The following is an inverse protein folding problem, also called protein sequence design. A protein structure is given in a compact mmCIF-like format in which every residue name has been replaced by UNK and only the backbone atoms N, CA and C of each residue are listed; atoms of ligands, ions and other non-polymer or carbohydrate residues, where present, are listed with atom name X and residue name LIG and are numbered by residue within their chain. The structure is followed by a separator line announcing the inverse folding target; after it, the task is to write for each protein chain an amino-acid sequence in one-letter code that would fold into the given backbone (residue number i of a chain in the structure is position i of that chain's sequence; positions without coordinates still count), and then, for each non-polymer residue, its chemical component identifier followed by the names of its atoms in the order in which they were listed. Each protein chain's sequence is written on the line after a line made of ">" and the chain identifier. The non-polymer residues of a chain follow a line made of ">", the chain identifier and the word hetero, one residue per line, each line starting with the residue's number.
data_IF_038911117591
#
_entry.id   IF_038911117591
#
_cell.length_a   1.000
_cell.length_b   1.000
_cell.length_c   1.000
_cell.angle_alpha   90.00
_cell.angle_beta   90.00
_cell.angle_gamma   90.00
#
_symmetry.space_group_name_H-M   'P 1'
#
loop_
_entity.id
_entity.type
_entity.pdbx_description
1 polymer ?
#
# COMPACT_ATOMS: atom_id res chain seq x y z
N UNK A 1 -49.18 48.34 -19.52
CA UNK A 1 -48.70 46.35 -19.73
C UNK A 1 -46.95 46.75 -19.56
N UNK A 2 -47.05 46.06 -17.89
CA UNK A 2 -45.53 45.74 -17.61
C UNK A 2 -45.15 44.55 -17.96
N UNK A 3 -44.15 44.33 -18.70
CA UNK A 3 -43.75 43.20 -19.37
C UNK A 3 -42.49 42.39 -18.26
N UNK A 4 -42.67 41.81 -17.27
CA UNK A 4 -41.75 41.51 -15.91
C UNK A 4 -40.31 40.29 -16.83
N UNK A 5 -39.76 40.93 -16.83
CA UNK A 5 -38.33 39.73 -16.92
C UNK A 5 -37.81 39.20 -16.11
N UNK A 6 -38.07 37.24 -15.68
CA UNK A 6 -37.90 36.57 -14.59
C UNK A 6 -36.99 35.42 -15.28
N UNK A 7 -35.99 35.58 -16.05
CA UNK A 7 -35.48 34.37 -16.72
C UNK A 7 -33.95 34.44 -16.96
N UNK A 8 -33.18 35.71 -16.38
CA UNK A 8 -32.05 35.90 -16.55
C UNK A 8 -30.87 35.94 -15.23
N UNK A 9 -31.58 35.57 -14.44
CA UNK A 9 -31.44 35.20 -12.69
C UNK A 9 -30.34 33.85 -12.10
N UNK A 10 -31.70 32.70 -12.52
CA UNK A 10 -31.29 31.72 -12.46
C UNK A 10 -30.17 31.03 -13.38
N UNK A 11 -30.09 31.12 -14.58
CA UNK A 11 -28.90 30.62 -15.41
C UNK A 11 -27.17 31.16 -14.90
N UNK A 12 -27.61 31.89 -14.60
CA UNK A 12 -25.85 32.78 -14.07
C UNK A 12 -25.72 32.25 -13.00
N UNK A 13 -26.47 31.71 -11.78
CA UNK A 13 -26.29 31.36 -10.22
C UNK A 13 -25.93 29.76 -10.45
N UNK A 14 -26.46 29.33 -11.03
CA UNK A 14 -27.03 27.88 -11.54
C UNK A 14 -24.97 27.68 -12.17
N UNK A 15 -24.47 28.22 -13.18
CA UNK A 15 -23.24 28.09 -13.77
C UNK A 15 -22.07 28.72 -12.40
N UNK A 16 -22.49 29.54 -12.14
CA UNK A 16 -21.39 29.48 -10.67
C UNK A 16 -21.65 28.73 -10.29
N UNK A 17 -22.71 27.97 -9.56
CA UNK A 17 -22.64 26.93 -8.84
C UNK A 17 -21.84 25.68 -9.43
N UNK A 18 -22.11 25.46 -10.84
CA UNK A 18 -21.30 24.17 -11.33
C UNK A 18 -19.74 24.90 -11.44
N UNK A 19 -19.36 25.70 -11.84
CA UNK A 19 -17.72 26.25 -11.58
C UNK A 19 -17.42 26.21 -10.24
N UNK A 20 -18.05 26.34 -8.98
CA UNK A 20 -17.81 25.97 -8.32
C UNK A 20 -17.70 24.69 -7.39
N UNK A 21 -18.52 23.92 -8.02
CA UNK A 21 -18.11 22.38 -7.78
C UNK A 21 -17.19 21.92 -8.52
N UNK A 22 -17.39 22.08 -9.37
CA UNK A 22 -15.90 21.58 -10.48
C UNK A 22 -14.30 21.73 -10.10
N UNK A 23 -14.52 22.71 -9.73
CA UNK A 23 -13.10 24.12 -9.25
C UNK A 23 -12.94 23.09 -8.00
N UNK A 24 -13.48 22.67 -6.97
CA UNK A 24 -13.17 22.08 -5.76
C UNK A 24 -13.13 20.89 -6.22
N UNK A 25 -13.98 20.16 -7.02
CA UNK A 25 -13.70 18.78 -7.15
C UNK A 25 -12.25 18.25 -8.07
N UNK A 26 -11.63 19.49 -9.33
CA UNK A 26 -10.45 19.16 -9.33
C UNK A 26 -9.58 19.97 -8.22
N UNK A 27 -9.43 20.78 -7.41
CA UNK A 27 -8.32 20.56 -6.60
C UNK A 27 -8.65 19.58 -5.79
N UNK A 28 -9.62 18.83 -4.83
CA UNK A 28 -9.72 17.26 -4.64
C UNK A 28 -8.68 16.69 -4.93
N UNK A 29 -9.25 16.29 -6.02
CA UNK A 29 -8.86 15.55 -7.07
C UNK A 29 -6.86 15.15 -7.07
N UNK A 30 -6.44 16.56 -7.46
CA UNK A 30 -5.11 17.06 -7.25
C UNK A 30 -4.48 16.68 -5.83
N UNK A 31 -4.64 17.30 -4.78
CA UNK A 31 -4.48 16.69 -3.41
C UNK A 31 -4.10 15.74 -3.48
N UNK A 32 -5.24 14.48 -3.72
CA UNK A 32 -4.95 13.03 -3.60
C UNK A 32 -4.35 12.67 -4.56
N UNK A 33 -4.09 12.61 -5.85
CA UNK A 33 -3.27 12.58 -6.54
C UNK A 33 -1.30 12.02 -6.24
N UNK A 34 -1.33 13.65 -5.39
CA UNK A 34 0.02 14.28 -4.49
C UNK A 34 0.37 13.38 -3.63
N UNK A 35 -1.24 13.06 -2.63
CA UNK A 35 -0.64 12.63 -1.80
C UNK A 35 -0.28 11.16 -1.93
N UNK A 36 -1.12 10.26 -2.96
CA UNK A 36 -0.49 9.01 -2.89
C UNK A 36 0.81 8.73 -3.48
N UNK A 37 1.13 9.66 -4.53
CA UNK A 37 2.58 9.83 -5.20
C UNK A 37 3.90 9.86 -3.91
N UNK A 38 2.92 10.71 -3.15
CA UNK A 38 4.26 10.65 -1.22
C UNK A 38 3.79 9.50 -0.73
N UNK A 39 2.99 8.99 -0.48
CA UNK A 39 2.71 7.75 0.16
C UNK A 39 3.59 6.83 -0.46
N UNK A 40 4.07 6.30 -1.48
CA UNK A 40 4.19 5.04 -2.25
C UNK A 40 5.83 5.43 -2.13
N UNK A 41 6.20 6.82 -2.23
CA UNK A 41 7.73 7.11 -1.98
C UNK A 41 8.54 6.77 -0.66
N UNK A 42 7.19 7.55 0.32
CA UNK A 42 7.76 7.15 1.71
C UNK A 42 7.61 5.35 1.98
N UNK A 43 6.45 4.95 1.00
CA UNK A 43 6.86 3.25 1.36
C UNK A 43 7.94 2.61 0.72
N UNK A 44 8.62 3.38 -0.14
CA UNK A 44 9.41 2.70 -1.27
C UNK A 44 10.49 3.06 -0.28
N UNK A 45 10.95 4.38 0.61
CA UNK A 45 11.84 4.36 1.17
C UNK A 45 12.30 3.93 2.17
N UNK A 46 11.15 3.77 2.78
CA UNK A 46 11.02 2.70 4.42
C UNK A 46 11.72 1.39 3.67
N UNK A 47 11.09 0.74 2.71
CA UNK A 47 11.22 -0.84 2.41
C UNK A 47 12.56 -0.72 2.06
N UNK A 48 13.32 0.27 1.62
CA UNK A 48 14.83 0.32 0.73
C UNK A 48 15.97 0.21 1.96
N UNK A 49 15.38 1.06 3.06
CA UNK A 49 16.01 1.73 3.91
C UNK A 49 15.99 0.40 5.02
N UNK A 50 14.61 -0.37 5.35
CA UNK A 50 14.76 -1.43 6.02
C UNK A 50 15.28 -2.75 5.68
N UNK A 51 15.39 -2.88 4.01
CA UNK A 51 16.23 -4.03 3.26
C UNK A 51 17.91 -3.65 3.90
N UNK A 52 18.10 -2.50 3.66
CA UNK A 52 19.51 -2.30 3.96
C UNK A 52 20.07 -2.34 5.33
N UNK A 53 19.12 -2.13 6.42
CA UNK A 53 19.30 -2.76 7.43
C UNK A 53 19.20 -3.72 7.55
N UNK A 54 18.59 -4.92 7.36
CA UNK A 54 18.30 -6.18 7.36
C UNK A 54 19.75 -6.69 7.00
N UNK A 55 20.10 -6.42 6.01
CA UNK A 55 21.37 -7.11 5.37
C UNK A 55 22.68 -6.55 6.17
N UNK A 56 22.68 -5.63 6.91
CA UNK A 56 23.97 -5.19 7.36
C UNK A 56 23.63 -5.51 8.82
N UNK A 57 23.13 -4.97 9.75
CA UNK A 57 22.73 -4.91 10.98
C UNK A 57 21.84 -6.00 11.45
N UNK A 58 20.96 -6.23 10.94
CA UNK A 58 20.22 -7.59 11.19
C UNK A 58 20.63 -8.94 10.62
N UNK A 59 21.60 -8.79 9.76
CA UNK A 59 22.33 -10.22 9.89
C UNK A 59 23.76 -10.36 11.05
N UNK A 60 23.63 -9.49 11.52
CA UNK A 60 24.91 -9.51 12.61
C UNK A 60 24.53 -9.29 14.14
N UNK A 61 23.15 -9.06 14.42
CA UNK A 61 22.44 -9.18 15.61
C UNK A 61 21.34 -9.43 15.48
N UNK A 62 21.12 -10.51 16.25
CA UNK A 62 19.41 -11.14 16.38
C UNK A 62 18.49 -10.41 17.06
N UNK A 63 19.02 -9.78 18.28
CA UNK A 63 18.41 -8.12 18.45
C UNK A 63 17.92 -7.56 17.43
N UNK A 64 18.30 -6.99 16.60
CA UNK A 64 18.29 -5.83 15.38
C UNK A 64 16.99 -6.63 14.73
N UNK A 65 17.86 -7.95 13.85
CA UNK A 65 16.77 -8.68 13.46
C UNK A 65 15.29 -8.45 14.05
N UNK A 66 15.65 -8.93 15.07
CA UNK A 66 13.95 -9.39 15.91
C UNK A 66 13.25 -7.74 15.76
N UNK A 67 13.95 -7.04 15.86
CA UNK A 67 13.26 -5.31 16.05
C UNK A 67 12.92 -4.84 14.91
N UNK A 68 13.72 -5.48 13.51
CA UNK A 68 13.19 -5.07 12.07
C UNK A 68 12.14 -6.35 11.67
N UNK A 69 12.23 -7.33 11.80
CA UNK A 69 11.20 -8.22 11.93
C UNK A 69 9.92 -7.59 12.25
N UNK A 70 10.14 -7.09 13.54
CA UNK A 70 8.32 -6.43 13.92
C UNK A 70 8.09 -5.29 13.49
N UNK A 71 8.70 -4.01 13.51
CA UNK A 71 8.76 -3.30 12.87
C UNK A 71 8.28 -3.25 11.68
N UNK A 72 8.40 -3.99 10.44
CA UNK A 72 8.04 -4.02 9.26
C UNK A 72 6.50 -4.18 8.93
N UNK A 73 6.19 -5.61 9.71
CA UNK A 73 4.43 -5.41 9.34
C UNK A 73 3.52 -4.63 10.44
N UNK A 74 3.88 -3.75 11.26
CA UNK A 74 3.79 -2.96 12.28
C UNK A 74 3.46 -1.48 11.50
N UNK A 75 4.58 -1.50 10.89
CA UNK A 75 4.59 -0.13 9.31
C UNK A 75 3.97 -0.03 8.56
N UNK A 76 3.66 -1.61 7.81
CA UNK A 76 2.48 -1.24 7.20
C UNK A 76 0.99 -1.23 7.35
N UNK A 77 0.93 -1.61 8.88
CA UNK A 77 -0.11 -1.55 9.51
C UNK A 77 -0.49 0.00 9.40
N UNK A 78 0.41 0.91 10.15
CA UNK A 78 0.11 2.06 10.08
C UNK A 78 0.12 2.95 8.71
N UNK A 79 0.79 2.36 8.12
CA UNK A 79 0.97 3.44 6.95
C UNK A 79 -0.51 3.08 6.06
N UNK A 80 -1.21 1.72 6.14
CA UNK A 80 -2.25 1.60 5.75
C UNK A 80 -3.91 2.33 6.44
N UNK A 81 -3.41 2.11 7.86
CA UNK A 81 -4.13 3.10 8.76
C UNK A 81 -4.27 4.85 8.24
N UNK A 82 -2.97 5.32 8.13
CA UNK A 82 -2.85 6.62 8.05
C UNK A 82 -3.43 6.89 6.25
N UNK A 83 -3.35 5.89 5.74
CA UNK A 83 -3.87 6.16 4.28
C UNK A 83 -5.35 5.80 4.07
N UNK A 84 -6.15 5.00 5.15
CA UNK A 84 -7.51 4.78 5.53
C UNK A 84 -8.16 6.17 5.87
N UNK A 85 -7.34 6.70 6.99
CA UNK A 85 -7.63 8.25 7.63
C UNK A 85 -7.43 9.23 6.18
N UNK A 86 -7.36 9.44 5.82
CA UNK A 86 -7.30 10.30 3.97
C UNK A 86 -8.45 9.72 3.50
N UNK A 87 -8.63 8.85 3.35
CA UNK A 87 -10.03 8.38 2.23
C UNK A 87 -11.60 7.93 2.87
N UNK A 88 -11.38 8.67 3.90
CA UNK A 88 -12.84 8.70 4.39
C UNK A 88 -13.13 7.44 5.78
N UNK A 89 -11.77 7.50 6.09
CA UNK A 89 -11.62 6.27 7.43
C UNK A 89 -12.12 4.68 7.36
N UNK A 90 -11.59 3.93 8.38
CA UNK A 90 -11.36 2.81 7.88
C UNK A 90 -12.85 1.76 7.85
N UNK A 91 -13.88 2.43 8.27
CA UNK A 91 -15.28 2.14 8.22
C UNK A 91 -16.17 2.33 6.75
N UNK A 92 -15.14 3.41 5.86
CA UNK A 92 -15.89 3.54 4.12
C UNK A 92 -14.86 2.58 3.49
N UNK A 93 -13.79 2.42 3.96
CA UNK A 93 -12.63 1.82 3.12
C UNK A 93 -12.62 0.31 4.05
N UNK A 94 -13.13 -0.65 3.79
CA UNK A 94 -12.84 -1.93 3.79
C UNK A 94 -11.77 -2.72 3.65
N UNK A 95 -11.49 -2.83 2.55
CA UNK A 95 -10.12 -3.24 2.10
C UNK A 95 -8.70 -2.32 2.83
N UNK A 96 -8.52 -1.38 3.10
CA UNK A 96 -7.50 -0.71 4.14
C UNK A 96 -7.92 -1.27 5.89
N UNK A 97 -9.57 -1.51 5.62
CA UNK A 97 -9.72 -1.74 7.10
C UNK A 97 -8.86 -3.52 7.86
N UNK A 98 -9.08 -4.09 6.28
CA UNK A 98 -8.30 -5.59 6.45
C UNK A 98 -6.99 -5.83 6.45
N UNK A 99 -6.38 -5.01 5.32
CA UNK A 99 -4.94 -4.81 5.34
C UNK A 99 -4.51 -4.25 6.89
N UNK A 100 -5.20 -3.46 7.25
CA UNK A 100 -4.35 -3.33 8.72
C UNK A 100 -4.50 -4.35 10.26
N UNK A 101 -5.74 -4.90 9.71
CA UNK A 101 -6.00 -5.55 11.08
C UNK A 101 -4.88 -6.94 10.33
N UNK A 102 -5.01 -7.74 9.37
CA UNK A 102 -4.01 -8.77 8.73
C UNK A 102 -2.68 -8.17 9.29
N UNK A 103 -2.17 -7.24 9.28
CA UNK A 103 -0.78 -6.24 9.23
C UNK A 103 -0.28 -6.32 10.65
N UNK A 104 -1.37 -6.15 11.79
CA UNK A 104 -1.38 -5.75 13.23
C UNK A 104 -1.43 -7.23 13.58
N UNK A 105 -2.19 -7.95 13.11
CA UNK A 105 -2.13 -9.69 13.31
C UNK A 105 -0.64 -10.13 12.95
N UNK A 106 -0.13 -10.28 12.19
CA UNK A 106 0.73 -10.52 11.98
C UNK A 106 1.92 -9.69 12.48
N UNK A 107 1.84 -8.33 13.11
CA UNK A 107 3.00 -8.34 13.98
C UNK A 107 2.94 -8.46 15.34
N UNK A 108 1.73 -9.07 15.96
CA UNK A 108 1.86 -9.92 16.71
C UNK A 108 2.05 -11.36 17.12
N UNK A 109 1.96 -12.13 15.74
CA UNK A 109 2.36 -13.20 15.73
C UNK A 109 3.64 -13.45 15.49
N UNK A 110 4.27 -12.29 14.75
CA UNK A 110 6.03 -12.07 14.98
C UNK A 110 6.62 -12.43 16.12
N UNK A 111 5.90 -11.42 17.17
CA UNK A 111 6.18 -11.00 18.21
C UNK A 111 6.11 -12.78 18.67
N UNK A 112 5.47 -13.41 18.78
CA UNK A 112 4.93 -14.55 19.50
C UNK A 112 6.36 -15.63 18.61
N UNK A 113 6.73 -15.58 17.21
CA UNK A 113 6.79 -16.71 16.23
C UNK A 113 8.75 -16.81 16.90
N UNK A 114 8.85 -15.30 17.29
CA UNK A 114 10.26 -15.01 17.54
C UNK A 114 10.71 -15.33 18.68
N UNK A 115 9.60 -15.97 19.69
CA UNK A 115 10.19 -16.93 20.69
C UNK A 115 10.53 -18.19 20.66
N UNK A 116 9.70 -18.71 19.55
CA UNK A 116 10.02 -20.19 18.87
C UNK A 116 11.14 -20.39 18.19
N UNK A 117 11.01 -20.05 16.95
CA UNK A 117 12.15 -19.85 15.91
C UNK A 117 12.22 -18.92 15.01
N UNK A 118 12.78 -18.83 14.12
CA UNK A 118 13.18 -17.93 12.84
C UNK A 118 12.13 -18.78 11.72
N UNK A 119 12.24 -20.26 11.34
CA UNK A 119 11.26 -21.00 11.11
C UNK A 119 9.82 -20.51 10.99
N UNK A 120 9.12 -20.03 12.56
CA UNK A 120 7.98 -19.65 13.01
C UNK A 120 8.07 -18.45 11.74
N UNK A 121 8.75 -17.56 12.35
CA UNK A 121 8.80 -16.05 11.93
C UNK A 121 8.34 -16.68 10.43
N UNK A 122 9.19 -17.07 9.63
CA UNK A 122 9.22 -17.11 8.14
C UNK A 122 7.80 -17.74 7.67
N UNK A 123 7.70 -18.81 8.45
CA UNK A 123 5.64 -19.32 8.39
C UNK A 123 4.80 -18.42 7.98
N UNK A 124 4.83 -16.81 9.49
CA UNK A 124 4.22 -15.90 9.53
C UNK A 124 4.52 -15.21 8.32
N UNK A 125 5.19 -14.64 8.17
CA UNK A 125 6.20 -13.89 6.91
C UNK A 125 5.24 -14.43 5.23
N UNK A 126 5.04 -15.82 5.39
CA UNK A 126 4.26 -16.63 4.82
C UNK A 126 2.92 -16.66 4.37
N UNK A 127 2.62 -16.56 5.48
CA UNK A 127 0.83 -16.00 5.45
C UNK A 127 0.56 -14.83 5.21
N UNK A 128 1.26 -13.79 5.87
CA UNK A 128 1.10 -12.31 5.89
C UNK A 128 1.39 -12.13 4.04
N UNK A 129 2.15 -12.60 3.38
CA UNK A 129 2.30 -12.48 1.69
C UNK A 129 1.37 -12.82 1.40
N UNK A 130 0.69 -14.18 1.30
CA UNK A 130 -0.12 -14.95 1.05
C UNK A 130 -1.39 -13.92 0.81
N UNK A 131 -2.29 -13.53 2.10
CA UNK A 131 -2.90 -12.61 2.41
C UNK A 131 -3.27 -11.22 1.54
N UNK A 132 -1.77 -10.79 1.98
CA UNK A 132 -1.87 -9.58 0.92
C UNK A 132 -1.32 -9.46 -0.35
N UNK A 133 -1.23 -10.68 -0.73
CA UNK A 133 -1.50 -10.59 -2.40
C UNK A 133 -2.87 -11.15 -2.71
N UNK A 134 -3.59 -11.96 -2.30
CA UNK A 134 -5.10 -12.23 -2.61
C UNK A 134 -5.76 -11.79 -2.38
N UNK A 135 -5.33 -10.07 -1.12
CA UNK A 135 -6.19 -8.70 -1.35
C UNK A 135 -5.81 -7.75 -2.34
N UNK A 136 -4.57 -7.92 -2.83
CA UNK A 136 -4.28 -7.11 -3.90
C UNK A 136 -4.90 -7.60 -4.97
N UNK A 137 -5.25 -8.95 -5.61
CA UNK A 137 -5.36 -9.94 -7.06
C UNK A 137 -7.19 -9.28 -6.72
N UNK A 138 -7.89 -9.43 -5.38
CA UNK A 138 -9.22 -9.47 -5.44
C UNK A 138 -9.11 -7.79 -5.20
N UNK A 139 -8.51 -7.17 -5.19
CA UNK A 139 -9.11 -5.58 -5.42
C UNK A 139 -8.61 -5.50 -6.64
N UNK A 140 -7.80 -6.07 -7.59
CA UNK A 140 -7.58 -5.37 -9.14
C UNK A 140 -8.75 -6.49 -9.65
N UNK A 141 -9.35 -7.02 -9.28
CA UNK A 141 -10.32 -7.99 -10.39
C UNK A 141 -11.84 -7.25 -10.50
N UNK A 142 -11.72 -6.91 -9.00
CA UNK A 142 -12.96 -5.42 -8.97
C UNK A 142 -12.84 -4.38 -9.61
N UNK A 143 -11.65 -3.58 -9.83
CA UNK A 143 -11.18 -2.67 -10.48
C UNK A 143 -11.11 -2.79 -11.81
N UNK A 144 -10.92 -4.02 -12.43
CA UNK A 144 -10.48 -4.37 -14.10
C UNK A 144 -11.46 -3.69 -15.02
N UNK A 145 -12.72 -3.47 -14.91
CA UNK A 145 -13.69 -2.66 -15.63
C UNK A 145 -13.47 -1.54 -15.63
N UNK A 146 -13.31 -1.18 -14.37
CA UNK A 146 -13.34 0.92 -13.93
C UNK A 146 -12.27 1.81 -14.17
N UNK A 147 -11.18 1.04 -14.17
CA UNK A 147 -9.83 1.13 -14.24
C UNK A 147 -8.82 0.84 -14.97
N UNK A 148 -8.23 1.55 -15.77
CA UNK A 148 -7.44 1.12 -16.20
C UNK A 148 -5.68 0.40 -15.78
N UNK A 149 -4.84 -0.25 -16.29
CA UNK A 149 -3.37 -0.23 -15.45
C UNK A 149 -3.74 -1.69 -14.47
N UNK A 150 -4.52 -2.40 -14.11
CA UNK A 150 -4.90 -3.30 -13.23
C UNK A 150 -3.20 -4.65 -13.22
N UNK A 151 -2.96 -4.32 -14.40
CA UNK A 151 -2.25 -5.78 -14.41
C UNK A 151 -0.77 -5.58 -13.80
N UNK A 152 -0.28 -4.36 -13.09
CA UNK A 152 0.63 -4.07 -12.33
C UNK A 152 0.03 -5.05 -10.89
N UNK A 153 -1.36 -4.43 -10.47
CA UNK A 153 -1.21 -5.18 -9.19
C UNK A 153 -1.58 -6.39 -9.23
N UNK A 154 -2.04 -7.09 -10.29
CA UNK A 154 -2.72 -8.28 -10.54
C UNK A 154 -1.01 -9.12 -10.43
N UNK A 155 0.65 -8.65 -11.09
CA UNK A 155 1.14 -9.39 -10.97
C UNK A 155 1.85 -9.18 -10.08
N UNK A 156 2.08 -8.08 -8.89
CA UNK A 156 2.45 -8.23 -7.60
C UNK A 156 1.49 -8.56 -6.41
N UNK A 157 0.50 -8.67 -6.40
CA UNK A 157 -0.07 -9.39 -5.84
C UNK A 157 0.02 -11.44 -5.99
N UNK A 158 0.12 -11.39 -7.27
CA UNK A 158 0.10 -13.00 -8.14
C UNK A 158 1.61 -13.42 -7.41
N UNK A 159 2.93 -12.55 -7.30
CA UNK A 159 4.28 -12.58 -7.18
C UNK A 159 3.91 -12.58 -5.70
N UNK A 160 3.84 -11.77 -4.82
CA UNK A 160 3.18 -12.04 -3.12
C UNK A 160 2.73 -13.13 -2.66
N UNK A 161 1.66 -13.50 -3.49
CA UNK A 161 1.16 -15.30 -2.96
C UNK A 161 2.12 -15.84 -2.79
N UNK A 162 2.87 -16.29 -4.39
CA UNK A 162 4.19 -17.67 -4.70
C UNK A 162 5.24 -17.15 -3.58
N UNK A 163 5.36 -16.20 -3.14
CA UNK A 163 6.54 -15.53 -2.43
C UNK A 163 6.28 -16.60 -0.92
N UNK A 164 5.21 -16.21 -0.79
CA UNK A 164 4.75 -16.64 0.74
C UNK A 164 4.37 -17.94 0.84
N UNK A 165 3.79 -18.89 -0.46
CA UNK A 165 3.92 -20.03 -0.08
C UNK A 165 5.21 -20.98 -0.15
N UNK A 166 6.07 -20.05 -1.23
CA UNK A 166 7.57 -20.58 -1.00
C UNK A 166 8.28 -20.12 0.56
N UNK A 167 7.68 -18.93 1.32
CA UNK A 167 8.25 -19.42 2.36
C UNK A 167 7.51 -20.19 3.70
N UNK A 168 6.80 -20.84 3.30
CA UNK A 168 5.99 -21.53 4.07
C UNK A 168 6.41 -22.84 3.40
N UNK A 169 6.87 -23.16 2.92
CA UNK A 169 7.77 -24.49 2.28
C UNK A 169 9.46 -24.75 3.10
N UNK A 170 10.15 -22.81 2.94
CA UNK A 170 10.92 -22.91 3.21
C UNK A 170 11.13 -22.97 4.54
N UNK A 171 9.95 -22.15 5.63
CA UNK A 171 9.86 -22.45 6.98
C UNK A 171 9.56 -23.93 7.38
N UNK A 172 9.73 -25.39 6.16
CA UNK A 172 9.27 -26.45 7.58
C UNK A 172 10.60 -27.38 6.78
N UNK A 173 11.80 -26.66 6.74
CA UNK A 173 12.96 -27.22 6.08
C UNK A 173 13.46 -27.24 7.20
N UNK A 174 14.99 -27.76 7.71
CA UNK A 174 15.64 -28.84 8.79
C UNK A 174 16.77 -26.89 9.08
N UNK A 175 16.79 -26.50 7.86
CA UNK A 175 17.61 -25.30 8.07
C UNK A 175 16.89 -23.86 8.76
N UNK A 176 17.66 -23.18 9.69
CA UNK A 176 16.98 -22.07 9.75
C UNK A 176 17.41 -20.98 8.70
N UNK A 177 16.01 -20.35 8.70
CA UNK A 177 16.06 -19.14 7.80
C UNK A 177 16.76 -18.11 8.44
N UNK A 178 17.10 -17.41 7.62
CA UNK A 178 17.70 -15.74 8.00
C UNK A 178 16.72 -14.33 8.00
N UNK A 179 16.90 -13.27 8.46
CA UNK A 179 16.45 -12.47 8.02
C UNK A 179 16.77 -11.64 6.23
N UNK A 180 17.55 -12.17 6.01
CA UNK A 180 18.37 -12.45 4.31
C UNK A 180 16.74 -12.66 3.53
N UNK A 181 16.26 -14.01 3.67
CA UNK A 181 15.27 -14.38 3.30
C UNK A 181 13.90 -13.27 2.81
N UNK A 182 13.64 -12.37 4.05
CA UNK A 182 12.64 -11.96 4.31
C UNK A 182 13.02 -10.57 3.19
N UNK A 183 14.16 -10.16 3.57
CA UNK A 183 14.71 -8.73 2.93
C UNK A 183 14.42 -9.20 1.05
N UNK A 184 14.86 -9.86 0.55
CA UNK A 184 14.30 -10.48 -0.76
C UNK A 184 13.26 -10.05 -1.19
N UNK A 185 12.34 -10.64 -0.63
CA UNK A 185 10.69 -10.10 -0.83
C UNK A 185 10.37 -8.85 -0.13
N UNK A 186 10.97 -7.98 0.70
CA UNK A 186 10.66 -6.33 1.01
C UNK A 186 10.80 -5.06 -0.19
N UNK A 187 12.09 -5.95 -0.44
CA UNK A 187 12.97 -5.40 -2.05
C UNK A 187 12.12 -5.36 -3.10
N UNK A 188 11.66 -6.30 -3.27
CA UNK A 188 10.44 -6.18 -4.29
C UNK A 188 9.22 -5.46 -4.42
N UNK A 189 8.88 -5.46 -3.20
CA UNK A 189 7.90 -4.50 -2.40
C UNK A 189 8.47 -2.90 -2.65
N UNK A 190 9.59 -2.49 -2.24
CA UNK A 190 10.47 -1.34 -2.78
C UNK A 190 10.42 -1.13 -3.69
N UNK A 191 10.46 -2.52 -4.69
CA UNK A 191 10.74 -1.81 -6.02
C UNK A 191 9.30 -1.63 -6.83
N UNK A 192 8.16 -1.92 -6.44
CA UNK A 192 6.87 -2.36 -6.56
C UNK A 192 6.03 -0.63 -6.56
N UNK A 193 6.62 0.25 -5.53
CA UNK A 193 6.05 1.06 -4.67
C UNK A 193 6.61 2.26 -5.05
N UNK A 194 8.11 2.37 -5.48
CA UNK A 194 8.69 3.01 -6.21
C UNK A 194 8.46 3.31 -7.79
N UNK A 195 8.14 2.12 -8.41
CA UNK A 195 7.91 2.31 -10.10
C UNK A 195 6.27 2.98 -9.89
N UNK A 196 5.44 2.75 -8.97
CA UNK A 196 4.27 3.12 -8.89
C UNK A 196 4.37 4.96 -8.16
N UNK A 197 5.51 5.31 -7.72
CA UNK A 197 5.46 6.59 -7.39
C UNK A 197 5.99 7.49 -8.89
N UNK A 198 7.04 6.67 -9.25
CA UNK A 198 7.45 7.99 -10.34
C UNK A 198 6.54 7.52 -11.41
N UNK A 199 6.17 6.44 -11.76
CA UNK A 199 4.53 6.61 -12.66
C UNK A 199 3.64 7.69 -12.32
N UNK A 200 3.44 7.83 -11.25
CA UNK A 200 2.67 9.03 -10.99
C UNK A 200 2.95 10.13 -10.89
N UNK A 201 4.02 10.19 -10.72
CA UNK A 201 4.85 11.54 -10.88
C UNK A 201 4.94 11.76 -12.18
N UNK A 202 5.54 11.10 -13.35
CA UNK A 202 5.26 11.22 -14.59
C UNK A 202 4.19 11.43 -15.26
N UNK A 203 2.89 11.03 -14.86
CA UNK A 203 1.72 11.39 -15.26
C UNK A 203 1.16 12.57 -14.63
N UNK A 204 2.07 13.44 -13.77
CA UNK A 204 1.27 14.06 -13.10
C UNK A 204 1.85 15.24 -13.77
N UNK A 205 3.28 15.49 -14.10
CA UNK A 205 3.81 16.12 -14.61
C UNK A 205 3.35 16.22 -16.34
N UNK A 206 3.23 14.90 -16.94
CA UNK A 206 2.46 15.57 -18.09
C UNK A 206 1.17 16.33 -18.34
N UNK A 207 0.42 16.11 -17.21
CA UNK A 207 -0.65 16.77 -16.92
C UNK A 207 -0.77 18.25 -16.98
N UNK A 208 0.64 18.69 -16.20
CA UNK A 208 0.38 20.21 -15.74
C UNK A 208 1.00 20.67 -16.77
N UNK A 209 1.78 19.88 -18.22
CA UNK A 209 2.04 20.59 -19.74
C UNK A 209 1.28 20.37 -20.24
N UNK A 210 0.30 19.82 -20.70
CA UNK A 210 -0.64 19.93 -21.62
C UNK A 210 -2.02 20.42 -21.38
#
# INVERSE_FOLDING_TARGET
>A
MTVSRPYQTNTITHRKEIMMTTDQTTVASGDREEWLTRYYFTRAAFSAIWVAAALTAGSQSLAVAAALLIVYPAWDAAANLIDAGRNGGLANNRSQAINVAVSAVTTAAVIVALTMSMNWVLGVFGLWAIFSGLLQLGTAVRRWKTNGGQWAMILSGGQSAVAGAFFIAQAQMPEAPSIANIAGYAGLGAFYFLVSAVWRSVKQMRRKRA
#
